data_IF_393143566353
#
_entry.id   IF_393143566353
#
_cell.length_a   1.000
_cell.length_b   1.000
_cell.length_c   1.000
_cell.angle_alpha   90.00
_cell.angle_beta   90.00
_cell.angle_gamma   90.00
#
_symmetry.space_group_name_H-M   'P 1'
#
loop_
_entity.id
_entity.type
_entity.pdbx_description
1 polymer ?
#
# COMPACT_ATOMS: atom_id res chain seq x y z
N UNK A 1 -27.08 21.28 5.32
CA UNK A 1 -27.36 20.99 7.00
C UNK A 1 -25.80 21.37 7.21
N UNK A 2 -24.68 19.88 6.70
CA UNK A 2 -23.57 19.80 6.81
C UNK A 2 -22.80 21.35 7.10
N UNK A 3 -23.03 21.99 5.73
CA UNK A 3 -21.86 23.32 5.53
C UNK A 3 -22.40 24.71 6.76
N UNK A 4 -23.99 24.08 7.00
CA UNK A 4 -24.09 25.08 8.38
C UNK A 4 -23.58 24.74 9.94
N UNK A 5 -22.94 23.61 9.82
CA UNK A 5 -22.41 23.21 10.80
C UNK A 5 -20.91 22.68 11.49
N UNK A 6 -20.36 22.30 10.40
CA UNK A 6 -18.87 22.30 10.51
C UNK A 6 -18.17 22.75 9.62
N UNK A 7 -18.66 24.06 8.78
CA UNK A 7 -17.87 25.00 8.30
C UNK A 7 -17.34 25.57 9.59
N UNK A 8 -15.63 26.95 9.01
CA UNK A 8 -15.19 27.15 9.69
C UNK A 8 -15.35 27.82 10.96
N UNK A 9 -16.15 28.42 11.16
CA UNK A 9 -17.07 29.26 12.00
C UNK A 9 -18.28 28.46 12.81
N UNK A 10 -18.34 27.36 12.88
CA UNK A 10 -19.71 26.52 12.94
C UNK A 10 -19.43 25.44 13.82
N UNK A 11 -19.97 25.09 15.10
CA UNK A 11 -20.09 24.09 16.46
C UNK A 11 -19.06 22.70 15.95
N UNK A 12 -19.09 22.09 15.11
CA UNK A 12 -18.65 20.75 14.76
C UNK A 12 -17.70 20.98 14.00
N UNK A 13 -16.81 22.55 13.70
CA UNK A 13 -15.50 22.36 13.26
C UNK A 13 -14.33 21.85 14.07
N UNK A 14 -14.44 21.47 15.29
CA UNK A 14 -13.46 21.44 16.51
C UNK A 14 -13.50 19.71 15.85
N UNK A 15 -14.45 18.51 15.54
CA UNK A 15 -14.71 17.44 15.30
C UNK A 15 -14.17 16.78 14.29
N UNK A 16 -14.00 18.03 13.00
CA UNK A 16 -13.63 17.85 11.90
C UNK A 16 -11.80 18.34 12.19
N UNK A 17 -11.70 19.17 12.74
CA UNK A 17 -9.86 19.24 12.77
C UNK A 17 -9.65 18.06 13.33
N UNK A 18 -10.18 17.85 14.55
CA UNK A 18 -9.94 16.37 15.16
C UNK A 18 -9.97 15.72 14.61
N UNK A 19 -10.90 15.15 13.56
CA UNK A 19 -10.84 13.68 12.52
C UNK A 19 -9.57 14.20 11.16
N UNK A 20 -9.19 15.41 11.23
CA UNK A 20 -7.83 15.74 10.03
C UNK A 20 -6.47 15.49 11.12
N UNK A 21 -6.47 15.73 11.96
CA UNK A 21 -5.07 15.69 12.88
C UNK A 21 -5.06 14.18 13.41
N UNK A 22 -5.62 13.38 13.20
CA UNK A 22 -5.64 11.97 14.35
C UNK A 22 -4.82 10.99 13.45
N UNK A 23 -4.03 11.56 11.95
CA UNK A 23 -3.39 10.55 10.98
C UNK A 23 -2.46 11.64 10.34
N UNK A 24 -1.10 11.48 10.52
CA UNK A 24 -0.43 12.20 9.10
C UNK A 24 -0.23 11.94 7.67
N UNK A 25 -0.52 11.05 7.59
CA UNK A 25 -0.84 9.70 6.44
C UNK A 25 -1.76 9.16 6.20
N UNK A 26 -2.72 9.16 5.05
CA UNK A 26 -3.47 8.54 4.44
C UNK A 26 -3.83 7.25 5.20
N UNK A 27 -4.94 6.77 5.82
CA UNK A 27 -5.27 5.70 6.12
C UNK A 27 -6.05 4.56 5.22
N UNK A 28 -6.22 5.17 4.34
CA UNK A 28 -6.74 4.08 2.89
C UNK A 28 -5.82 3.95 1.92
N UNK A 29 -4.87 4.57 1.96
CA UNK A 29 -3.02 3.72 1.14
C UNK A 29 -2.19 4.11 2.02
N UNK A 30 -1.93 3.70 2.95
CA UNK A 30 -0.31 4.06 3.90
C UNK A 30 0.32 5.00 3.26
N UNK A 31 0.25 5.98 2.52
CA UNK A 31 1.29 6.66 2.15
C UNK A 31 0.97 8.33 1.72
N UNK A 32 0.18 8.72 1.51
CA UNK A 32 -0.06 10.02 0.91
C UNK A 32 -0.29 11.10 2.24
N UNK A 33 0.08 12.17 2.10
CA UNK A 33 -0.29 12.78 3.24
C UNK A 33 -1.81 13.64 3.38
N UNK A 34 -2.34 13.52 4.98
CA UNK A 34 -3.61 13.70 4.63
C UNK A 34 -3.86 14.71 4.61
N UNK A 35 -4.57 15.30 3.86
CA UNK A 35 -5.27 17.27 3.28
C UNK A 35 -7.04 16.89 3.60
N UNK A 36 -7.42 16.24 4.11
CA UNK A 36 -8.74 16.66 3.63
C UNK A 36 -9.19 15.52 4.87
N UNK A 37 -10.75 15.39 5.02
CA UNK A 37 -11.53 15.07 5.66
C UNK A 37 -12.65 14.11 4.79
N UNK A 38 -13.13 12.88 4.62
CA UNK A 38 -13.77 12.53 4.21
C UNK A 38 -14.87 11.41 4.43
N UNK A 39 -16.06 11.62 4.32
CA UNK A 39 -17.45 10.97 4.75
C UNK A 39 -17.17 9.52 4.09
N UNK A 40 -16.87 8.30 5.32
CA UNK A 40 -16.74 7.02 4.98
C UNK A 40 -18.54 6.56 4.52
N UNK A 41 -19.18 7.09 4.90
CA UNK A 41 -20.82 6.94 4.05
C UNK A 41 -21.35 8.02 3.87
N UNK A 42 -21.28 8.77 2.51
CA UNK A 42 -21.54 9.91 1.31
C UNK A 42 -22.54 10.33 2.00
N UNK A 43 -22.26 11.90 2.77
CA UNK A 43 -23.40 12.88 3.28
C UNK A 43 -24.44 13.31 2.48
N UNK A 44 -24.17 12.80 1.11
CA UNK A 44 -25.35 13.25 -0.19
C UNK A 44 -26.35 12.19 0.25
N UNK A 45 -26.24 11.34 0.50
CA UNK A 45 -26.94 10.12 0.82
C UNK A 45 -27.47 9.99 2.36
N UNK A 46 -26.11 10.33 2.98
CA UNK A 46 -26.73 9.39 4.53
C UNK A 46 -26.17 11.24 5.84
N UNK A 47 -26.98 12.11 5.58
CA UNK A 47 -26.93 13.90 5.56
C UNK A 47 -26.38 13.59 7.11
N UNK A 48 -27.46 12.56 8.23
CA UNK A 48 -27.62 12.33 9.34
C UNK A 48 -26.33 11.75 10.10
N UNK A 49 -25.25 11.18 8.98
CA UNK A 49 -23.91 10.48 9.50
C UNK A 49 -22.76 11.63 9.38
N UNK A 50 -23.26 12.53 8.48
CA UNK A 50 -22.39 13.75 8.22
C UNK A 50 -21.34 14.30 9.11
N UNK A 51 -21.97 14.75 10.41
CA UNK A 51 -21.27 14.84 11.77
C UNK A 51 -21.09 14.08 12.66
N UNK A 52 -21.03 12.64 12.03
CA UNK A 52 -21.04 11.64 13.12
C UNK A 52 -19.58 11.41 13.04
N UNK A 53 -18.39 11.41 14.68
CA UNK A 53 -16.65 11.25 14.24
C UNK A 53 -16.51 10.41 13.84
N UNK A 54 -16.98 8.77 13.96
CA UNK A 54 -16.57 7.83 12.95
C UNK A 54 -16.95 7.97 11.47
N UNK A 55 -17.81 8.32 11.11
CA UNK A 55 -17.92 9.05 9.92
C UNK A 55 -16.60 9.23 9.30
N UNK A 56 -16.00 10.30 9.72
CA UNK A 56 -15.23 11.44 9.42
C UNK A 56 -13.86 10.36 9.37
N UNK A 57 -13.31 10.23 8.23
CA UNK A 57 -11.82 10.24 7.64
C UNK A 57 -10.68 10.53 7.72
N UNK A 58 -9.80 11.01 8.25
CA UNK A 58 -8.48 11.47 7.50
C UNK A 58 -8.20 11.08 6.09
N UNK A 59 -7.90 11.66 5.02
CA UNK A 59 -7.78 11.09 4.01
C UNK A 59 -6.57 12.11 3.06
N UNK A 60 -6.06 11.50 2.09
CA UNK A 60 -5.19 12.34 1.09
C UNK A 60 -6.21 12.52 -0.18
N UNK A 61 -5.94 13.72 -1.22
CA UNK A 61 -6.31 13.87 -2.04
C UNK A 61 -6.72 13.22 -3.15
N UNK A 62 -5.89 12.34 -3.56
CA UNK A 62 -6.11 11.21 -4.42
C UNK A 62 -7.11 10.34 -4.15
N UNK A 63 -6.99 9.66 -2.37
CA UNK A 63 -7.72 8.74 -2.41
C UNK A 63 -9.25 9.15 -2.23
N UNK A 64 -9.64 10.42 -1.72
CA UNK A 64 -10.72 11.09 -1.52
C UNK A 64 -11.89 11.31 -2.86
N UNK A 65 -10.67 11.30 -4.26
CA UNK A 65 -11.22 11.72 -5.38
C UNK A 65 -11.49 10.41 -6.23
N UNK A 66 -10.66 9.32 -5.98
CA UNK A 66 -11.11 8.16 -6.38
C UNK A 66 -12.20 7.25 -5.69
N UNK A 67 -12.63 7.47 -4.39
CA UNK A 67 -13.63 7.40 -3.60
C UNK A 67 -14.74 7.52 -3.95
N UNK A 68 -14.83 9.14 -3.83
CA UNK A 68 -15.93 10.08 -4.20
C UNK A 68 -17.22 9.76 -3.08
N UNK A 69 -18.58 9.82 -3.79
CA UNK A 69 -19.78 10.06 -2.98
C UNK A 69 -19.90 8.33 -3.39
N UNK A 70 -19.30 7.54 -3.80
CA UNK A 70 -20.16 6.03 -3.58
C UNK A 70 -20.26 5.45 -2.52
N UNK A 71 -21.59 4.76 -2.52
CA UNK A 71 -22.57 4.42 -1.65
C UNK A 71 -21.90 2.87 -1.66
N UNK A 72 -21.40 1.72 -1.06
CA UNK A 72 -21.36 0.35 -1.13
C UNK A 72 -22.93 -0.07 -1.16
N UNK A 73 -23.37 -0.81 -2.33
CA UNK A 73 -24.28 -1.51 -2.51
C UNK A 73 -24.38 -3.42 -1.50
N UNK A 74 -22.92 -3.77 -1.66
CA UNK A 74 -22.96 -4.89 -0.76
C UNK A 74 -21.96 -4.55 0.32
N UNK A 75 -21.46 -5.60 0.91
CA UNK A 75 -20.17 -5.49 1.44
C UNK A 75 -18.80 -5.71 1.48
N UNK A 76 -18.44 -6.25 0.51
CA UNK A 76 -17.65 -6.29 -0.74
C UNK A 76 -17.59 -5.24 -0.85
N UNK A 77 -17.99 -4.76 -1.42
CA UNK A 77 -17.97 -3.35 -2.10
C UNK A 77 -17.90 -1.88 -1.19
N UNK A 78 -17.63 -2.41 -0.12
CA UNK A 78 -17.07 -1.49 1.33
C UNK A 78 -15.56 -1.13 1.33
N UNK A 79 -15.00 -0.56 1.85
CA UNK A 79 -13.47 0.09 1.56
C UNK A 79 -13.70 -0.18 3.28
N UNK A 80 -12.13 -0.81 3.62
CA UNK A 80 -11.89 -1.12 4.52
C UNK A 80 -12.00 0.57 5.49
N UNK A 81 -12.70 0.29 6.62
CA UNK A 81 -12.70 1.60 7.63
C UNK A 81 -11.63 1.21 8.88
N UNK A 82 -10.73 2.75 8.67
CA UNK A 82 -9.82 2.14 9.55
C UNK A 82 -9.74 2.48 11.00
N UNK A 83 -11.53 2.76 10.97
CA UNK A 83 -11.13 2.63 12.99
C UNK A 83 -11.97 1.11 13.29
N UNK A 84 -12.18 0.41 12.80
CA UNK A 84 -12.84 -0.94 13.01
C UNK A 84 -12.88 -2.23 11.96
N UNK A 85 -12.26 -2.17 10.73
CA UNK A 85 -11.64 -3.45 10.06
C UNK A 85 -10.02 -3.29 10.87
N UNK A 86 -9.70 -4.11 11.51
CA UNK A 86 -8.30 -5.06 11.28
C UNK A 86 -8.11 -6.11 10.24
N UNK A 87 -7.36 -5.69 9.49
CA UNK A 87 -6.92 -6.65 8.31
C UNK A 87 -5.44 -6.60 8.63
N UNK A 88 -4.85 -5.70 9.69
CA UNK A 88 -3.38 -5.70 9.37
C UNK A 88 -2.33 -6.57 10.71
N UNK A 89 -3.04 -7.48 11.08
CA UNK A 89 -2.67 -9.06 12.12
C UNK A 89 -2.13 -9.86 11.16
N UNK A 90 -2.97 -9.91 10.18
CA UNK A 90 -2.92 -10.80 8.69
C UNK A 90 -1.81 -10.58 8.00
N UNK A 91 -0.97 -11.34 7.17
CA UNK A 91 -0.48 -10.91 6.23
C UNK A 91 -0.84 -11.32 4.58
N UNK A 92 -1.67 -10.18 4.35
CA UNK A 92 -1.98 -9.96 2.91
C UNK A 92 -1.54 -9.42 2.00
N UNK A 93 -0.88 -8.35 1.82
CA UNK A 93 -0.24 -7.80 1.06
C UNK A 93 1.19 -8.55 0.17
N UNK A 94 1.86 -8.25 -0.97
CA UNK A 94 2.63 -9.05 -1.63
C UNK A 94 2.86 -8.43 -2.75
N UNK A 95 4.25 -8.79 -2.98
CA UNK A 95 4.78 -8.27 -4.02
C UNK A 95 5.84 -9.26 -5.08
N UNK A 96 5.51 -9.31 -6.11
CA UNK A 96 6.90 -9.97 -7.10
C UNK A 96 7.78 -9.22 -8.00
N UNK A 97 9.01 -9.48 -7.92
CA UNK A 97 9.49 -9.04 -9.31
C UNK A 97 9.11 -9.58 -10.44
N UNK A 98 9.19 -8.75 -11.53
CA UNK A 98 8.44 -10.10 -12.73
C UNK A 98 9.47 -8.93 -13.67
N UNK A 99 9.87 -9.77 -14.36
CA UNK A 99 11.16 -9.64 -15.74
C UNK A 99 10.37 -10.24 -17.25
N UNK A 100 11.08 -9.16 -17.75
CA UNK A 100 10.63 -9.71 -19.01
C UNK A 100 12.09 -9.18 -20.35
N UNK A 101 11.50 -10.41 -21.13
CA UNK A 101 12.58 -10.65 -22.50
C UNK A 101 12.45 -9.42 -23.58
N UNK A 102 13.43 -9.24 -24.42
CA UNK A 102 13.54 -8.13 -25.32
C UNK A 102 11.97 -7.80 -26.46
N UNK A 103 11.46 -8.93 -26.38
CA UNK A 103 9.71 -9.54 -27.15
C UNK A 103 9.10 -9.54 -26.05
N UNK A 104 8.85 -9.04 -25.01
CA UNK A 104 7.91 -8.56 -23.73
C UNK A 104 7.15 -9.96 -23.01
N UNK A 105 8.09 -10.83 -23.32
CA UNK A 105 7.34 -12.05 -22.74
C UNK A 105 7.76 -12.36 -21.03
N UNK A 106 6.91 -12.27 -20.08
CA UNK A 106 7.19 -12.13 -19.20
C UNK A 106 8.03 -13.74 -18.04
N UNK A 107 8.79 -13.85 -17.40
CA UNK A 107 9.57 -14.87 -17.14
C UNK A 107 10.12 -14.35 -15.98
N UNK A 108 10.58 -15.41 -15.42
CA UNK A 108 11.37 -15.11 -13.40
C UNK A 108 12.86 -15.50 -13.83
N UNK A 109 13.76 -14.44 -14.33
CA UNK A 109 15.08 -14.33 -14.41
C UNK A 109 15.93 -15.24 -13.30
N UNK A 110 16.70 -15.97 -14.33
CA UNK A 110 17.73 -16.40 -13.25
C UNK A 110 19.12 -16.15 -13.64
N UNK A 111 20.17 -16.02 -12.87
CA UNK A 111 21.31 -15.85 -12.68
C UNK A 111 22.44 -17.12 -14.32
N UNK A 112 22.94 -16.11 -14.86
CA UNK A 112 23.64 -14.86 -15.03
C UNK A 112 22.37 -13.92 -16.01
N UNK A 113 21.03 -14.34 -16.40
CA UNK A 113 20.44 -14.07 -17.26
C UNK A 113 20.37 -12.26 -17.10
N UNK A 114 19.91 -11.47 -18.44
CA UNK A 114 19.86 -10.26 -18.42
C UNK A 114 18.53 -10.06 -18.69
N UNK A 115 17.51 -9.78 -18.17
CA UNK A 115 16.15 -9.31 -18.52
C UNK A 115 16.23 -7.74 -19.36
N UNK A 116 15.46 -7.24 -20.27
CA UNK A 116 15.56 -5.84 -21.04
C UNK A 116 14.24 -5.20 -19.91
N UNK A 117 13.95 -5.59 -19.30
CA UNK A 117 12.65 -4.77 -18.40
C UNK A 117 12.26 -5.51 -17.24
N UNK A 118 12.09 -4.80 -16.36
CA UNK A 118 11.25 -5.29 -15.18
C UNK A 118 9.87 -4.40 -14.22
N UNK A 119 9.49 -5.18 -13.39
CA UNK A 119 8.70 -4.20 -12.62
C UNK A 119 8.13 -5.01 -11.80
N UNK A 120 7.54 -4.39 -10.09
CA UNK A 120 7.43 -4.66 -9.02
C UNK A 120 6.17 -4.38 -9.44
N UNK A 121 4.99 -5.70 -8.60
CA UNK A 121 3.94 -5.76 -8.89
C UNK A 121 3.08 -6.12 -7.62
N UNK A 122 2.55 -5.41 -6.98
CA UNK A 122 2.13 -5.57 -5.95
C UNK A 122 -0.01 -6.02 -5.83
N UNK A 123 0.32 -6.98 -4.97
CA UNK A 123 -1.24 -7.71 -4.82
C UNK A 123 -1.79 -8.32 -3.61
N UNK A 124 -3.27 -8.36 -3.51
CA UNK A 124 -3.67 -8.90 -2.49
C UNK A 124 -3.78 -10.56 -2.65
N UNK A 125 -3.03 -11.43 -1.01
CA UNK A 125 -2.83 -12.55 -1.02
C UNK A 125 -2.88 -12.93 0.35
N UNK A 126 -4.48 -12.95 0.13
CA UNK A 126 -5.37 -13.26 1.79
C UNK A 126 -5.20 -14.91 2.67
N UNK A 127 -4.68 -14.73 3.93
CA UNK A 127 -4.42 -15.75 4.19
C UNK A 127 -6.12 -17.12 4.32
N UNK A 128 -5.53 -18.54 3.22
CA UNK A 128 -6.74 -19.44 3.20
C UNK A 128 -7.95 -18.96 4.51
N UNK A 129 -7.24 -18.98 5.83
CA UNK A 129 -8.31 -18.69 6.77
C UNK A 129 -9.18 -17.49 6.76
N UNK A 130 -8.97 -16.79 5.81
CA UNK A 130 -9.90 -15.50 5.58
C UNK A 130 -11.15 -16.13 5.05
N UNK A 131 -12.06 -15.20 5.73
CA UNK A 131 -14.23 -15.51 4.92
C UNK A 131 -13.84 -14.84 3.85
N UNK A 132 -14.13 -15.48 2.59
CA UNK A 132 -13.84 -14.97 0.98
C UNK A 132 -14.51 -13.47 1.17
N UNK A 133 -15.83 -13.11 2.04
CA UNK A 133 -15.80 -11.89 1.57
C UNK A 133 -15.25 -10.68 1.80
N UNK A 134 -14.24 -10.85 3.15
CA UNK A 134 -13.02 -10.09 3.51
C UNK A 134 -12.10 -9.75 2.45
N UNK A 135 -11.94 -11.21 2.51
CA UNK A 135 -10.45 -11.21 1.18
C UNK A 135 -11.14 -10.12 -0.02
N UNK A 136 -12.53 -10.63 -0.90
CA UNK A 136 -12.87 -9.35 -2.19
C UNK A 136 -13.07 -8.23 -1.30
N UNK A 137 -13.73 -7.85 -0.21
CA UNK A 137 -13.64 -6.59 0.56
C UNK A 137 -11.80 -5.69 0.30
N UNK A 138 -10.84 -6.66 0.97
CA UNK A 138 -9.59 -6.12 0.90
C UNK A 138 -9.06 -6.02 -0.51
N UNK A 139 -9.39 -7.24 -1.94
CA UNK A 139 -9.10 -6.71 -3.09
C UNK A 139 -10.12 -5.48 -3.52
N UNK A 140 -11.79 -5.22 -3.25
CA UNK A 140 -12.17 -3.86 -3.81
C UNK A 140 -11.40 -2.52 -2.79
N UNK A 141 -10.79 -2.59 -2.11
CA UNK A 141 -10.52 -1.53 -1.68
C UNK A 141 -8.80 -1.47 -2.08
N UNK A 142 -8.00 -2.37 -2.47
CA UNK A 142 -6.64 -2.38 -2.70
C UNK A 142 -7.21 -1.68 -4.42
N UNK A 143 -8.32 -2.17 -5.00
CA UNK A 143 -8.15 -1.65 -6.66
C UNK A 143 -8.67 -0.22 -6.88
N UNK A 144 -9.86 0.15 -5.81
CA UNK A 144 -10.42 1.74 -5.74
C UNK A 144 -9.58 2.74 -5.31
N UNK A 145 -8.73 2.63 -4.66
CA UNK A 145 -7.42 3.28 -4.02
C UNK A 145 -6.32 3.47 -4.86
N UNK A 146 -6.32 2.09 -6.28
CA UNK A 146 -5.12 1.89 -6.76
C UNK A 146 -4.18 1.81 -6.06
N UNK A 147 -4.14 1.34 -5.12
CA UNK A 147 -2.74 0.48 -4.71
C UNK A 147 -1.94 -0.12 -4.93
N UNK A 148 -1.91 -0.59 -6.14
CA UNK A 148 -0.84 -1.85 -7.03
C UNK A 148 -0.12 -0.36 -7.77
N UNK A 149 -0.03 0.37 -8.52
CA UNK A 149 0.54 0.94 -8.98
C UNK A 149 0.93 2.23 -8.25
N UNK A 150 0.28 2.87 -7.28
CA UNK A 150 0.92 3.48 -6.21
C UNK A 150 2.06 3.05 -5.31
N UNK A 151 1.66 1.58 -4.91
CA UNK A 151 3.21 0.80 -4.06
C UNK A 151 4.15 0.79 -5.07
N UNK A 152 4.03 0.48 -6.52
CA UNK A 152 4.64 0.81 -7.83
C UNK A 152 6.19 2.02 -7.66
N UNK A 153 5.39 2.86 -7.82
CA UNK A 153 5.85 4.56 -7.68
C UNK A 153 6.81 4.53 -6.45
N UNK A 154 6.13 4.11 -5.38
CA UNK A 154 6.71 4.24 -4.34
C UNK A 154 7.82 3.45 -4.54
N UNK A 155 8.53 1.88 -4.74
CA UNK A 155 9.20 1.09 -5.03
C UNK A 155 10.25 1.49 -5.67
N UNK A 156 10.11 2.06 -6.93
CA UNK A 156 10.53 2.55 -7.59
C UNK A 156 11.24 3.90 -7.30
N UNK A 157 11.05 4.67 -6.61
CA UNK A 157 11.20 5.83 -5.79
C UNK A 157 12.45 5.01 -4.06
N UNK A 158 12.06 4.25 -3.93
CA UNK A 158 12.66 3.36 -2.60
C UNK A 158 14.50 2.52 -3.07
N UNK A 159 14.11 1.71 -4.32
CA UNK A 159 14.59 0.78 -4.62
C UNK A 159 16.53 1.40 -4.72
N UNK A 160 16.46 2.37 -5.29
CA UNK A 160 17.79 3.10 -5.49
C UNK A 160 18.76 3.91 -4.10
N UNK A 161 17.23 4.03 -2.93
CA UNK A 161 17.96 4.20 -1.98
C UNK A 161 18.18 3.39 -0.65
N UNK A 162 18.16 2.15 -1.06
CA UNK A 162 19.03 0.65 -0.87
C UNK A 162 20.01 -0.04 -1.07
N UNK A 163 20.50 1.01 -2.83
CA UNK A 163 21.18 -0.20 -3.34
C UNK A 163 22.77 -0.22 -2.70
N UNK A 164 23.24 0.86 -2.20
CA UNK A 164 24.57 0.59 -1.51
C UNK A 164 24.87 -0.30 -0.48
N UNK A 165 23.72 -0.68 0.53
CA UNK A 165 23.47 -1.25 1.38
C UNK A 165 23.36 -2.87 0.81
N UNK A 166 22.67 -2.79 -0.23
CA UNK A 166 22.86 -4.14 -0.95
C UNK A 166 23.66 -5.07 -1.33
N UNK A 167 24.54 -4.01 -2.28
CA UNK A 167 26.04 -3.85 -2.75
C UNK A 167 26.70 -3.86 -1.71
N UNK A 168 26.90 -3.74 -0.92
CA UNK A 168 27.97 -3.89 0.81
C UNK A 168 27.74 -5.47 1.24
N UNK A 169 26.30 -5.47 1.16
CA UNK A 169 25.71 -7.24 1.67
C UNK A 169 26.09 -8.16 0.49
N UNK A 170 26.34 -7.86 -0.39
CA UNK A 170 26.81 -8.74 -1.93
C UNK A 170 28.15 -8.97 -1.74
N UNK A 171 28.86 -7.66 -1.49
CA UNK A 171 30.38 -7.90 -1.31
C UNK A 171 31.05 -8.87 -0.15
N UNK A 172 30.47 -8.86 0.62
CA UNK A 172 30.63 -9.64 2.12
C UNK A 172 29.95 -11.09 2.27
N UNK A 173 29.41 -11.28 1.11
CA UNK A 173 28.30 -12.72 1.57
C UNK A 173 27.65 -13.40 -0.01
N UNK A 174 27.65 -12.26 -0.76
CA UNK A 174 26.97 -12.47 -2.46
C UNK A 174 25.46 -13.22 -2.01
N UNK A 175 24.66 -13.43 -2.92
CA UNK A 175 23.13 -13.62 -3.06
C UNK A 175 22.46 -14.25 -1.43
N UNK A 176 23.23 -14.16 -0.84
CA UNK A 176 22.80 -15.12 0.84
C UNK A 176 22.38 -14.16 1.37
N UNK A 177 23.85 -13.27 1.41
CA UNK A 177 24.12 -12.18 2.56
C UNK A 177 23.16 -10.63 2.11
N UNK A 178 22.60 -10.90 0.65
CA UNK A 178 21.59 -9.72 -0.01
C UNK A 178 20.31 -10.29 0.73
N UNK A 179 20.30 -11.35 0.12
CA UNK A 179 18.43 -12.10 1.02
C UNK A 179 18.56 -11.57 2.50
N UNK A 180 19.89 -11.93 3.35
CA UNK A 180 19.38 -11.94 4.16
C UNK A 180 19.48 -10.93 5.08
N UNK A 181 19.84 -9.47 4.46
CA UNK A 181 19.86 -7.96 4.45
C UNK A 181 18.77 -7.58 4.11
N UNK A 182 17.68 -8.17 3.25
CA UNK A 182 16.60 -7.79 2.45
C UNK A 182 15.32 -8.25 3.39
N UNK A 183 15.40 -9.83 4.20
CA UNK A 183 14.66 -10.00 4.96
C UNK A 183 14.76 -9.57 6.34
N UNK A 184 15.99 -8.66 6.72
CA UNK A 184 15.95 -7.64 7.87
C UNK A 184 15.56 -6.69 7.27
N UNK A 185 15.42 -5.99 6.48
CA UNK A 185 14.89 -4.70 6.37
C UNK A 185 12.94 -5.23 6.34
N UNK A 186 12.82 -6.21 5.55
CA UNK A 186 11.24 -6.71 5.72
C UNK A 186 10.84 -6.82 7.54
N UNK A 187 11.66 -7.93 8.31
CA UNK A 187 11.43 -7.67 9.48
C UNK A 187 11.03 -6.77 10.54
N UNK A 188 12.08 -5.69 9.83
CA UNK A 188 12.57 -4.09 10.74
C UNK A 188 10.73 -3.44 10.23
N UNK A 189 10.65 -3.18 9.28
CA UNK A 189 9.44 -2.64 8.24
C UNK A 189 8.20 -3.38 8.73
N UNK A 190 7.96 -4.46 9.06
CA UNK A 190 6.58 -5.85 9.17
C UNK A 190 5.81 -4.96 10.92
N UNK A 191 7.40 -4.78 11.93
CA UNK A 191 7.23 -4.16 13.17
C UNK A 191 5.75 -3.23 13.29
N UNK A 192 5.49 -2.36 12.71
CA UNK A 192 4.78 -0.68 12.74
C UNK A 192 3.84 -1.57 12.12
N UNK A 193 3.69 -2.52 10.61
CA UNK A 193 2.89 -2.40 9.92
C UNK A 193 2.85 -3.72 9.39
N UNK A 194 2.59 -5.10 9.37
CA UNK A 194 2.78 -6.04 8.27
C UNK A 194 2.61 -6.23 6.79
N UNK A 195 1.25 -5.33 6.68
CA UNK A 195 0.96 -5.09 4.77
C UNK A 195 1.63 -3.50 5.24
N UNK A 196 2.92 -3.03 5.04
CA UNK A 196 3.32 -1.90 4.75
C UNK A 196 3.96 -2.68 3.06
N UNK A 197 3.66 -1.64 2.12
CA UNK A 197 4.35 -2.01 1.16
C UNK A 197 6.08 -1.99 1.06
N UNK A 198 6.99 -1.46 1.76
CA UNK A 198 8.13 -1.83 2.04
C UNK A 198 8.23 -3.28 2.42
N UNK A 199 7.58 -4.08 3.18
CA UNK A 199 7.41 -5.54 3.49
C UNK A 199 7.44 -6.01 2.28
N UNK A 200 6.30 -5.90 1.48
CA UNK A 200 5.69 -6.59 0.48
C UNK A 200 7.32 -6.42 -0.76
N UNK A 201 7.63 -5.51 -1.06
CA UNK A 201 8.42 -5.12 -1.47
C UNK A 201 10.18 -6.20 -1.31
N UNK A 202 10.52 -5.92 -0.19
CA UNK A 202 11.70 -6.43 0.10
C UNK A 202 11.62 -8.02 0.75
N UNK A 203 10.22 -8.68 1.12
CA UNK A 203 10.05 -9.70 1.10
C UNK A 203 10.78 -10.64 -0.80
N UNK A 204 9.79 -9.70 -1.62
CA UNK A 204 9.78 -10.20 -3.37
C UNK A 204 10.99 -10.27 -3.73
N UNK A 205 12.08 -9.31 -3.20
CA UNK A 205 13.63 -9.07 -3.51
C UNK A 205 14.68 -10.22 -3.45
N UNK A 206 13.84 -10.44 -2.37
CA UNK A 206 14.47 -11.09 -0.90
C UNK A 206 14.91 -13.01 -1.92
N UNK A 207 13.15 -12.95 -2.00
CA UNK A 207 12.65 -14.15 -3.02
C UNK A 207 13.12 -14.26 -4.15
N UNK A 208 13.61 -13.07 -4.80
CA UNK A 208 14.26 -13.25 -6.31
C UNK A 208 15.37 -13.60 -6.65
N UNK A 209 15.98 -14.69 -7.08
CA UNK A 209 17.17 -15.30 -7.18
C UNK A 209 18.26 -14.41 -8.21
N UNK A 210 17.94 -13.93 -9.17
CA UNK A 210 18.43 -13.43 -9.93
C UNK A 210 18.94 -11.73 -9.41
N UNK A 211 17.91 -11.07 -8.18
CA UNK A 211 17.87 -9.65 -7.81
C UNK A 211 19.08 -10.23 -6.83
N UNK A 212 18.97 -11.30 -5.66
CA UNK A 212 20.09 -11.09 -4.95
C UNK A 212 21.33 -11.73 -5.36
N UNK A 213 21.63 -12.66 -7.17
CA UNK A 213 22.61 -12.57 -7.37
C UNK A 213 23.02 -11.19 -8.20
N UNK A 214 22.77 -10.01 -8.21
CA UNK A 214 23.66 -8.71 -8.71
C UNK A 214 22.50 -8.41 -9.70
N UNK A 215 21.70 -8.82 -9.94
CA UNK A 215 20.27 -8.20 -10.73
C UNK A 215 19.91 -6.84 -10.26
N UNK A 216 20.44 -6.29 -9.24
CA UNK A 216 20.06 -5.36 -7.92
C UNK A 216 20.39 -4.25 -8.72
N UNK A 217 21.77 -4.36 -9.62
CA UNK A 217 22.18 -3.63 -10.19
C UNK A 217 21.40 -2.23 -11.41
N UNK A 218 21.23 -3.86 -11.65
CA UNK A 218 20.29 -3.08 -13.36
C UNK A 218 18.68 -2.44 -12.25
N UNK A 219 18.10 -3.15 -11.74
CA UNK A 219 17.04 -2.91 -11.31
C UNK A 219 17.11 -1.24 -10.77
N UNK A 220 18.30 -1.15 -9.80
CA UNK A 220 18.67 0.28 -9.25
C UNK A 220 18.79 1.74 -10.10
N UNK A 221 19.66 1.09 -11.40
CA UNK A 221 19.81 1.82 -12.25
C UNK A 221 18.38 2.52 -13.51
N UNK A 222 17.45 2.11 -13.05
CA UNK A 222 16.79 2.42 -14.19
C UNK A 222 15.57 2.19 -14.86
#
# INVERSE_FOLDING_TARGET
MYERRMGPHHPGRPVYEEALNRKTKCPMCGVGAVRQVDHHMPKSIYPYLAAVPVNLLPICSDCNFAKKDRAPSCYEEQTLHPYFDDVDDDRWLRARLITRTADGQVYRAKPPESPTSWLIEFYVDPPSSWDARLAERVRFHFEIFKLAPLFEDQAAGDIPGIELSIEEAFQAGGAPDVRTHLEGLARSRARPNKNSWMVALYEALAAHDWFCNGGFRQVAAG
#
